data_IF_933725591748
#
_entry.id   IF_933725591748
#
_cell.length_a   1.000
_cell.length_b   1.000
_cell.length_c   1.000
_cell.angle_alpha   90.00
_cell.angle_beta   90.00
_cell.angle_gamma   90.00
#
_symmetry.space_group_name_H-M   'P 1'
#
loop_
_entity.id
_entity.type
_entity.pdbx_description
1 polymer ?
#
# COMPACT_ATOMS: atom_id res chain seq x y z
N UNK A 1 -8.46 1.51 -21.16
CA UNK A 1 -7.40 1.52 -20.00
C UNK A 1 -7.09 2.07 -18.68
N UNK A 2 -7.04 3.31 -18.80
CA UNK A 2 -7.06 4.39 -17.67
C UNK A 2 -8.14 4.02 -16.92
N UNK A 3 -9.35 3.56 -16.73
CA UNK A 3 -9.95 3.57 -15.54
C UNK A 3 -9.88 2.76 -14.66
N UNK A 4 -8.75 1.21 -15.16
CA UNK A 4 -8.38 0.15 -14.57
C UNK A 4 -7.32 0.83 -13.12
N UNK A 5 -6.83 1.71 -13.08
CA UNK A 5 -6.10 2.63 -11.72
C UNK A 5 -7.13 2.81 -11.12
N UNK A 6 -7.95 3.66 -11.58
CA UNK A 6 -8.99 4.13 -10.21
C UNK A 6 -10.51 3.12 -10.06
N UNK A 7 -10.82 2.32 -10.79
CA UNK A 7 -11.36 1.12 -10.40
C UNK A 7 -10.96 -0.07 -9.75
N UNK A 8 -9.39 -0.53 -9.76
CA UNK A 8 -9.10 -1.98 -8.96
C UNK A 8 -9.46 -1.68 -7.21
N UNK A 9 -8.75 -0.78 -6.57
CA UNK A 9 -8.91 -0.54 -5.05
C UNK A 9 -10.40 -0.27 -4.53
N UNK A 10 -11.10 0.38 -5.43
CA UNK A 10 -12.44 0.52 -4.77
C UNK A 10 -13.37 -0.94 -4.76
N UNK A 11 -13.78 -1.49 -6.12
CA UNK A 11 -13.81 -2.89 -6.14
C UNK A 11 -13.46 -3.48 -5.44
N UNK A 12 -12.40 -3.82 -4.93
CA UNK A 12 -11.12 -4.95 -4.20
C UNK A 12 -11.87 -4.27 -2.75
N UNK A 13 -12.20 -2.94 -2.05
CA UNK A 13 -12.81 -2.35 -1.08
C UNK A 13 -14.45 -2.94 -0.92
N UNK A 14 -15.10 -2.73 -1.87
CA UNK A 14 -16.36 -3.38 -2.22
C UNK A 14 -16.87 -4.75 -2.10
N UNK A 15 -16.18 -5.63 -2.42
CA UNK A 15 -16.11 -6.76 -2.40
C UNK A 15 -15.33 -7.42 -0.68
N UNK A 16 -14.64 -6.86 -0.31
CA UNK A 16 -14.02 -7.14 1.25
C UNK A 16 -15.08 -6.71 1.88
N UNK A 17 -15.56 -5.51 1.89
CA UNK A 17 -17.10 -4.90 2.91
C UNK A 17 -18.32 -6.24 2.46
N UNK A 18 -18.64 -6.37 1.35
CA UNK A 18 -19.54 -7.50 1.08
C UNK A 18 -19.26 -8.75 1.85
N UNK A 19 -18.02 -9.23 1.78
CA UNK A 19 -17.52 -10.48 2.35
C UNK A 19 -17.62 -9.95 4.50
N UNK A 20 -17.45 -8.84 4.68
CA UNK A 20 -17.34 -8.99 5.85
C UNK A 20 -18.87 -8.50 6.46
N UNK A 21 -19.20 -7.84 5.67
CA UNK A 21 -20.84 -7.77 6.17
C UNK A 21 -21.65 -9.17 6.51
N UNK A 22 -21.54 -10.34 5.86
CA UNK A 22 -21.95 -11.31 5.50
C UNK A 22 -22.00 -12.34 6.82
N UNK A 23 -20.09 -12.03 7.16
CA UNK A 23 -20.05 -12.65 8.63
C UNK A 23 -19.93 -11.59 9.61
N UNK A 24 -20.07 -10.29 9.54
CA UNK A 24 -19.88 -9.71 11.00
C UNK A 24 -20.97 -8.47 11.31
N UNK A 25 -21.55 -8.45 10.12
CA UNK A 25 -22.83 -7.62 10.25
C UNK A 25 -22.47 -6.54 9.95
N UNK A 26 -24.01 -5.60 9.92
CA UNK A 26 -23.62 -3.94 9.35
C UNK A 26 -22.73 -3.11 10.92
N UNK A 27 -23.17 -3.28 11.65
CA UNK A 27 -22.32 -2.95 12.78
C UNK A 27 -20.82 -2.77 12.74
N UNK A 28 -20.63 -4.09 12.51
CA UNK A 28 -18.99 -4.51 12.48
C UNK A 28 -18.32 -3.39 11.06
N UNK A 29 -19.17 -3.39 9.92
CA UNK A 29 -18.70 -1.77 8.84
C UNK A 29 -19.26 -0.80 8.98
N UNK A 30 -20.09 -0.58 10.37
CA UNK A 30 -20.52 1.26 10.67
C UNK A 30 -19.11 1.43 11.40
N UNK A 31 -18.64 0.80 12.31
CA UNK A 31 -17.84 0.96 12.76
C UNK A 31 -16.22 1.62 11.88
N UNK A 32 -15.89 0.74 10.72
CA UNK A 32 -14.84 1.18 10.08
C UNK A 32 -15.34 2.39 9.08
N UNK A 33 -16.07 3.32 9.18
CA UNK A 33 -16.42 4.30 8.77
C UNK A 33 -15.99 5.43 8.61
N UNK A 34 -15.20 5.46 9.63
CA UNK A 34 -14.39 6.31 10.17
C UNK A 34 -12.91 6.42 9.24
N UNK A 35 -12.64 4.89 9.50
CA UNK A 35 -11.43 4.38 9.13
C UNK A 35 -11.06 4.61 7.49
N UNK A 36 -11.86 4.30 6.90
CA UNK A 36 -12.66 4.60 5.34
C UNK A 36 -12.01 5.81 4.69
N UNK A 37 -12.69 6.88 5.92
CA UNK A 37 -13.12 8.21 5.36
C UNK A 37 -11.80 9.03 5.47
N UNK A 38 -10.87 8.68 6.82
CA UNK A 38 -9.89 9.10 7.09
C UNK A 38 -8.76 8.51 6.26
N UNK A 39 -8.62 7.42 5.57
CA UNK A 39 -7.47 6.45 4.44
C UNK A 39 -7.94 7.60 3.33
N UNK A 40 -8.98 7.80 3.08
CA UNK A 40 -9.31 8.61 1.99
C UNK A 40 -8.94 10.09 1.59
N UNK A 41 -9.29 10.36 2.90
CA UNK A 41 -8.22 12.12 3.43
C UNK A 41 -7.11 11.90 3.03
N UNK A 42 -6.98 11.18 4.22
CA UNK A 42 -5.37 11.22 3.66
C UNK A 42 -4.26 11.03 2.59
N UNK A 43 -5.11 10.56 1.63
CA UNK A 43 -4.46 10.01 0.10
C UNK A 43 -4.64 11.70 -0.26
N UNK A 44 -5.81 12.00 -0.38
CA UNK A 44 -6.16 13.57 -0.79
C UNK A 44 -4.73 14.46 -0.65
N UNK A 45 -4.65 14.00 1.09
CA UNK A 45 -3.71 15.30 1.57
C UNK A 45 -2.14 15.08 0.99
N UNK A 46 -1.50 13.71 1.06
CA UNK A 46 -0.72 13.00 0.27
C UNK A 46 -0.45 13.56 -1.09
N UNK A 47 -1.58 13.64 -1.83
CA UNK A 47 -1.81 14.11 -3.36
C UNK A 47 -1.33 15.42 -3.50
N UNK A 48 -1.78 16.57 -2.54
CA UNK A 48 -1.55 17.62 -2.18
C UNK A 48 -0.58 18.37 -2.10
N UNK A 49 0.07 17.71 -1.00
CA UNK A 49 1.75 17.73 -0.84
C UNK A 49 2.47 17.20 -1.89
N UNK A 50 1.94 16.16 -2.51
CA UNK A 50 2.75 15.68 -3.50
C UNK A 50 2.72 16.70 -4.88
N UNK A 51 1.53 17.13 -5.12
CA UNK A 51 1.60 18.63 -6.33
C UNK A 51 2.40 19.85 -5.55
N UNK A 52 2.45 20.00 -4.51
CA UNK A 52 3.49 21.12 -3.97
C UNK A 52 4.77 20.81 -4.14
N UNK A 53 5.05 19.68 -4.14
CA UNK A 53 6.41 19.40 -4.30
C UNK A 53 6.92 18.78 -5.71
N UNK A 54 6.18 19.16 -6.48
CA UNK A 54 6.15 18.73 -8.08
C UNK A 54 7.16 20.03 -8.79
N UNK A 55 6.52 21.46 -7.68
CA UNK A 55 7.04 22.91 -8.34
C UNK A 55 8.83 22.65 -7.94
N UNK A 56 9.56 21.67 -7.42
CA UNK A 56 10.86 21.49 -6.72
C UNK A 56 11.83 21.00 -8.10
N UNK A 57 12.08 21.50 -8.53
CA UNK A 57 13.39 20.71 -9.47
C UNK A 57 14.30 20.01 -9.18
N UNK A 58 15.29 19.69 -8.13
CA UNK A 58 15.26 18.77 -7.40
C UNK A 58 14.71 17.51 -7.05
N UNK A 59 13.68 17.32 -7.23
CA UNK A 59 12.52 16.26 -7.47
C UNK A 59 12.04 15.03 -8.99
N UNK A 60 12.92 15.67 -9.92
CA UNK A 60 13.09 15.18 -10.84
C UNK A 60 13.66 14.49 -11.46
N UNK A 61 14.31 13.96 -10.15
CA UNK A 61 15.17 12.73 -10.07
C UNK A 61 16.22 11.95 -10.81
N UNK A 62 17.07 12.70 -11.20
CA UNK A 62 18.28 12.25 -12.10
C UNK A 62 19.39 10.75 -11.33
N UNK A 63 19.18 11.33 -10.17
CA UNK A 63 19.65 10.15 -9.52
C UNK A 63 19.12 8.70 -9.06
N UNK A 64 19.51 7.74 -9.49
CA UNK A 64 18.11 6.43 -9.23
C UNK A 64 18.03 6.12 -7.72
N UNK A 65 18.87 6.25 -6.83
CA UNK A 65 18.68 6.01 -5.48
C UNK A 65 17.99 7.06 -4.75
N UNK A 66 18.20 8.41 -5.27
CA UNK A 66 16.90 9.77 -4.64
C UNK A 66 15.97 9.57 -4.86
N UNK A 67 15.78 9.23 -6.30
CA UNK A 67 14.12 8.90 -6.91
C UNK A 67 13.81 7.66 -6.23
N UNK A 68 14.27 6.51 -6.11
CA UNK A 68 13.86 5.78 -5.22
C UNK A 68 13.65 5.73 -4.18
N UNK A 69 14.30 6.67 -2.95
CA UNK A 69 13.97 7.01 -1.54
C UNK A 69 13.00 7.65 -2.03
N UNK A 70 12.59 9.18 -2.68
CA UNK A 70 11.27 9.70 -2.58
C UNK A 70 10.64 8.48 -2.91
N UNK A 71 10.25 7.92 -3.99
CA UNK A 71 9.04 7.14 -4.13
C UNK A 71 8.91 5.95 -3.04
N UNK A 72 9.63 6.01 -2.25
CA UNK A 72 9.07 4.92 -0.97
C UNK A 72 8.78 5.86 0.27
N UNK A 73 9.26 6.94 0.36
CA UNK A 73 8.76 7.90 1.22
C UNK A 73 7.48 8.36 1.20
N UNK A 74 6.93 8.71 0.11
CA UNK A 74 5.53 8.97 -0.54
C UNK A 74 4.61 8.34 -0.87
N UNK A 75 5.48 6.72 -1.24
CA UNK A 75 4.55 5.82 -1.48
C UNK A 75 3.93 4.61 -0.15
N UNK A 76 4.98 4.69 0.47
CA UNK A 76 4.82 3.71 2.05
C UNK A 76 4.97 4.33 3.21
N UNK A 77 6.31 4.73 3.27
CA UNK A 77 6.44 5.90 4.43
C UNK A 77 5.46 6.75 5.16
N UNK A 78 5.02 7.55 4.59
CA UNK A 78 4.26 8.72 5.31
C UNK A 78 2.89 8.01 4.96
N UNK A 79 1.95 7.14 4.09
CA UNK A 79 0.66 6.71 4.31
C UNK A 79 1.07 5.60 5.47
N UNK A 80 2.12 5.28 6.06
CA UNK A 80 2.41 4.19 7.04
C UNK A 80 2.48 5.27 8.60
N UNK A 81 2.85 6.46 8.28
CA UNK A 81 2.74 7.80 9.15
C UNK A 81 1.29 7.89 9.62
N UNK A 82 0.60 8.21 8.60
CA UNK A 82 -0.91 8.72 8.86
C UNK A 82 -1.71 7.48 9.38
N UNK A 83 -1.58 5.98 9.00
CA UNK A 83 -2.24 5.13 9.79
C UNK A 83 -1.63 5.13 11.23
N UNK A 84 0.04 5.58 11.67
CA UNK A 84 -0.56 5.67 12.99
C UNK A 84 -0.57 6.51 13.60
N UNK A 85 -0.65 7.93 13.06
CA UNK A 85 -1.55 9.29 13.52
C UNK A 85 -3.12 8.51 14.04
N UNK A 86 -3.65 7.63 12.95
CA UNK A 86 -5.25 7.24 13.29
C UNK A 86 -4.86 6.67 14.06
N UNK A 87 -4.23 4.98 14.45
CA UNK A 87 -3.90 4.27 15.48
C UNK A 87 -3.91 5.37 16.87
N UNK A 88 -2.78 6.05 16.74
CA UNK A 88 -2.76 6.65 18.22
C UNK A 88 -3.86 7.81 18.31
N UNK A 89 -4.75 7.98 17.44
CA UNK A 89 -5.84 9.59 17.86
C UNK A 89 -7.08 8.24 17.95
N UNK A 90 -7.55 7.39 17.77
CA UNK A 90 -8.70 6.62 17.57
C UNK A 90 -9.13 6.02 19.48
N UNK A 91 -9.64 6.24 19.71
CA UNK A 91 -10.27 5.41 20.82
C UNK A 91 -10.60 3.93 21.10
N UNK A 92 -10.59 3.38 19.88
CA UNK A 92 -11.29 1.86 19.92
C UNK A 92 -10.24 1.04 20.26
N UNK A 93 -10.86 -0.31 20.99
CA UNK A 93 -9.57 -1.51 21.02
C UNK A 93 -8.82 -1.44 20.31
N UNK A 94 -7.35 -1.73 20.70
CA UNK A 94 -6.57 -1.87 19.60
C UNK A 94 -6.30 -2.88 18.51
N UNK A 95 -6.89 -4.20 18.87
CA UNK A 95 -7.82 -4.89 17.65
C UNK A 95 -8.36 -4.61 16.72
N UNK A 96 -9.45 -3.74 17.14
CA UNK A 96 -10.19 -2.73 16.25
C UNK A 96 -9.24 -1.75 15.56
N UNK A 97 -8.17 -1.10 15.98
CA UNK A 97 -7.55 -0.29 14.85
C UNK A 97 -6.72 -1.34 14.04
N UNK A 98 -6.15 -2.67 14.70
CA UNK A 98 -5.44 -3.25 13.78
C UNK A 98 -6.16 -3.23 12.81
N UNK A 99 -7.05 -4.40 12.96
CA UNK A 99 -8.35 -4.95 12.19
C UNK A 99 -9.01 -3.74 10.81
N UNK A 100 -8.70 -2.54 11.31
CA UNK A 100 -8.77 -1.36 10.63
C UNK A 100 -7.80 -0.92 9.15
N UNK A 101 -7.09 -1.56 9.11
CA UNK A 101 -5.89 -1.31 8.31
C UNK A 101 -5.98 -1.42 6.73
N UNK A 102 -7.01 -2.39 6.07
CA UNK A 102 -7.32 -2.01 4.83
C UNK A 102 -7.94 -2.00 4.80
N UNK A 103 -9.20 -1.34 5.53
CA UNK A 103 -9.91 -0.15 5.07
C UNK A 103 -10.00 1.27 5.46
N UNK A 104 -8.05 1.12 6.01
CA UNK A 104 -7.26 2.27 5.60
C UNK A 104 -6.46 2.71 4.24
N UNK A 105 -6.04 2.01 4.10
CA UNK A 105 -5.23 1.51 2.86
C UNK A 105 -5.60 1.52 1.87
N UNK A 106 -6.65 0.74 1.33
CA UNK A 106 -7.88 0.51 0.22
C UNK A 106 -8.14 2.12 0.07
N UNK A 107 -8.84 2.42 0.91
CA UNK A 107 -9.47 3.90 0.26
C UNK A 107 -7.83 5.07 0.08
N UNK A 108 -7.58 5.28 0.94
CA UNK A 108 -5.46 5.59 0.38
C UNK A 108 -5.43 5.50 -0.95
N UNK A 109 -5.29 4.28 -1.47
CA UNK A 109 -4.61 4.29 -2.61
C UNK A 109 -6.15 4.21 -3.82
N UNK A 110 -7.12 3.95 -3.79
CA UNK A 110 -8.06 4.36 -4.96
C UNK A 110 -7.56 6.35 -5.01
N UNK A 111 -7.25 7.34 -4.45
CA UNK A 111 -7.18 8.55 -4.34
C UNK A 111 -5.37 8.65 -4.88
N UNK A 112 -4.67 7.54 -4.26
CA UNK A 112 -2.87 8.00 -4.54
C UNK A 112 -2.47 7.60 -5.43
N UNK A 113 -2.77 5.80 -5.84
CA UNK A 113 -2.11 5.21 -6.87
C UNK A 113 -2.55 5.55 -8.48
N UNK A 114 -3.92 6.27 -8.62
CA UNK A 114 -4.35 7.08 -9.81
C UNK A 114 -3.78 8.17 -10.17
N UNK A 115 -3.97 8.76 -8.96
CA UNK A 115 -3.17 10.24 -9.03
C UNK A 115 -1.31 10.51 -9.38
N UNK A 116 -0.81 9.63 -8.69
CA UNK A 116 0.83 9.31 -8.72
C UNK A 116 0.96 8.37 -10.44
N UNK A 117 0.50 7.54 -10.93
CA UNK A 117 0.49 7.80 -11.79
C UNK A 117 0.02 8.65 -13.55
N UNK A 118 -0.78 9.21 -13.23
CA UNK A 118 -1.23 10.27 -14.00
C UNK A 118 -0.39 11.45 -14.37
N UNK A 119 0.67 11.91 -12.94
CA UNK A 119 0.81 12.88 -12.31
C UNK A 119 2.66 12.53 -12.81
N UNK A 120 3.06 11.52 -13.15
CA UNK A 120 4.42 10.90 -12.79
C UNK A 120 4.77 10.16 -14.34
N UNK A 121 4.36 9.50 -14.96
CA UNK A 121 4.59 9.32 -16.16
C UNK A 121 4.53 9.76 -17.61
N UNK A 122 5.10 9.96 -18.00
CA UNK A 122 5.35 10.52 -19.93
C UNK A 122 5.02 9.17 -20.25
N UNK A 123 4.79 8.17 -20.31
CA UNK A 123 4.17 6.84 -21.19
C UNK A 123 4.01 6.17 -20.38
N UNK A 124 2.29 5.78 -20.45
CA UNK A 124 0.94 5.40 -20.41
C UNK A 124 1.00 4.02 -20.45
N UNK A 125 2.50 3.26 -20.46
CA UNK A 125 2.28 1.59 -20.48
C UNK A 125 1.38 0.48 -20.30
N UNK A 126 1.55 -0.58 -20.26
CA UNK A 126 0.51 -1.78 -20.12
C UNK A 126 0.97 -1.48 -18.27
N UNK A 127 2.29 -1.78 -18.36
CA UNK A 127 3.24 -2.01 -17.04
C UNK A 127 2.68 -0.91 -16.17
N UNK A 128 2.96 0.33 -16.26
CA UNK A 128 2.03 1.11 -15.71
C UNK A 128 0.66 1.44 -15.10
N UNK A 129 -0.02 1.04 -16.48
CA UNK A 129 -1.84 1.40 -15.96
C UNK A 129 -2.53 -0.93 -15.34
N UNK A 130 -1.62 -1.51 -15.53
CA UNK A 130 -2.37 -2.85 -15.25
C UNK A 130 -1.39 -3.51 -13.97
N UNK A 131 0.07 -3.85 -14.31
CA UNK A 131 1.00 -4.92 -13.48
C UNK A 131 0.96 -4.08 -12.14
N UNK A 132 1.55 -2.27 -12.45
CA UNK A 132 1.76 -1.68 -10.54
C UNK A 132 1.25 -1.50 -9.83
N UNK A 133 -0.70 -1.26 -10.46
CA UNK A 133 -1.78 -1.23 -9.80
C UNK A 133 -2.08 -2.88 -9.06
N UNK A 134 -1.79 -3.46 -9.38
CA UNK A 134 -1.80 -4.83 -8.56
C UNK A 134 -0.63 -5.18 -7.86
N UNK A 135 0.28 -4.50 -8.07
CA UNK A 135 1.59 -5.00 -7.65
C UNK A 135 1.27 -4.45 -6.14
N UNK A 136 0.86 -3.40 -5.97
CA UNK A 136 0.20 -2.31 -5.17
C UNK A 136 -0.69 -3.04 -4.55
N UNK A 137 -1.70 -3.70 -4.91
CA UNK A 137 -2.78 -4.80 -3.84
C UNK A 137 -2.49 -5.78 -3.71
N UNK A 138 -1.27 -6.73 -4.45
CA UNK A 138 -0.55 -7.24 -3.56
C UNK A 138 0.40 -7.06 -2.35
N UNK A 139 0.75 -6.22 -2.65
CA UNK A 139 1.45 -5.43 -1.20
C UNK A 139 0.72 -5.54 -0.25
N UNK A 140 -0.51 -4.74 -0.49
CA UNK A 140 -0.90 -4.62 0.87
C UNK A 140 -1.84 -5.48 1.59
N UNK A 141 -1.92 -6.67 0.73
CA UNK A 141 -2.66 -7.48 1.49
C UNK A 141 -1.45 -8.63 2.55
N UNK A 142 -0.26 -8.56 1.43
CA UNK A 142 0.82 -9.33 2.38
C UNK A 142 0.93 -8.59 3.39
N UNK A 143 0.96 -7.30 3.36
CA UNK A 143 1.29 -5.70 4.33
C UNK A 143 0.32 -6.48 5.61
N UNK A 144 -1.25 -6.51 5.62
CA UNK A 144 -2.15 -6.53 6.25
C UNK A 144 -1.75 -8.04 6.93
N UNK A 145 -1.23 -8.93 6.75
CA UNK A 145 -0.85 -10.10 7.51
C UNK A 145 0.54 -9.78 8.78
N UNK A 146 1.59 -9.43 7.81
CA UNK A 146 2.30 -9.31 8.57
C UNK A 146 2.19 -7.63 9.65
N UNK A 147 1.71 -6.87 9.53
CA UNK A 147 1.02 -5.66 10.59
C UNK A 147 0.37 -6.26 11.55
N UNK A 148 -0.61 -7.13 11.16
CA UNK A 148 -1.63 -8.00 12.42
C UNK A 148 -0.16 -8.92 13.04
N UNK A 149 0.42 -9.51 12.23
CA UNK A 149 1.31 -10.78 13.17
C UNK A 149 2.55 -9.42 14.10
N UNK A 150 3.05 -8.35 13.73
CA UNK A 150 3.85 -7.65 14.11
C UNK A 150 2.83 -7.35 15.67
N UNK A 151 2.22 -6.43 15.80
CA UNK A 151 1.06 -6.16 16.67
C UNK A 151 0.82 -7.17 17.91
N UNK A 152 0.57 -8.27 17.40
CA UNK A 152 0.12 -9.23 18.38
C UNK A 152 1.46 -9.64 18.68
N UNK A 153 2.98 -10.03 18.13
CA UNK A 153 3.88 -10.13 18.84
C UNK A 153 4.47 -8.70 19.51
N UNK A 154 4.31 -8.25 19.80
CA UNK A 154 4.39 -6.55 20.80
C UNK A 154 4.77 -6.98 21.75
N UNK A 155 3.41 -7.63 22.38
CA UNK A 155 3.49 -7.81 23.83
C UNK A 155 4.85 -8.61 24.18
N UNK A 156 5.34 -9.10 23.56
CA UNK A 156 6.56 -10.01 23.84
C UNK A 156 7.75 -9.93 23.98
N UNK A 157 7.88 -9.14 22.91
CA UNK A 157 9.52 -8.79 22.09
C UNK A 157 10.21 -9.50 21.68
N UNK A 158 9.64 -10.17 21.04
CA UNK A 158 10.08 -11.67 20.50
C UNK A 158 10.88 -11.34 19.10
N UNK A 159 11.69 -12.39 18.67
CA UNK A 159 12.55 -12.33 17.70
C UNK A 159 11.83 -12.30 16.46
N UNK A 160 10.20 -12.81 16.74
CA UNK A 160 9.07 -12.82 15.73
C UNK A 160 8.66 -11.40 15.65
N UNK A 161 8.83 -10.69 16.48
CA UNK A 161 8.11 -9.13 16.59
C UNK A 161 9.45 -8.18 15.05
N UNK A 162 10.63 -8.53 15.64
CA UNK A 162 12.27 -8.33 14.69
C UNK A 162 11.83 -8.75 13.68
N UNK A 163 11.87 -10.02 13.36
CA UNK A 163 11.64 -10.28 11.65
C UNK A 163 9.98 -9.59 10.75
N UNK A 164 8.66 -9.69 11.64
CA UNK A 164 7.63 -9.37 11.05
C UNK A 164 8.07 -8.11 10.57
N UNK A 165 8.90 -6.72 11.46
CA UNK A 165 9.61 -5.22 11.36
C UNK A 165 10.47 -5.08 9.75
N UNK A 166 11.01 -6.30 10.03
CA UNK A 166 12.38 -6.64 8.31
C UNK A 166 11.37 -6.65 7.80
N UNK A 167 10.37 -7.89 7.63
CA UNK A 167 9.42 -7.91 6.28
C UNK A 167 8.74 -7.20 5.87
N UNK A 168 8.25 -6.37 6.87
CA UNK A 168 7.44 -5.10 6.19
C UNK A 168 7.98 -4.18 5.79
N UNK A 169 9.49 -3.41 6.69
CA UNK A 169 10.49 -2.68 5.42
C UNK A 169 10.56 -3.27 4.02
N UNK A 170 11.07 -4.98 4.14
CA UNK A 170 11.59 -5.12 3.09
C UNK A 170 10.25 -5.51 1.57
N UNK A 171 9.06 -5.51 1.95
CA UNK A 171 7.60 -5.43 1.32
C UNK A 171 7.62 -4.20 1.06
N UNK A 172 7.60 -2.81 1.76
CA UNK A 172 7.44 -1.54 1.18
C UNK A 172 8.26 -0.81 0.27
N UNK A 173 9.94 -1.83 0.41
CA UNK A 173 10.81 -1.42 -0.87
C UNK A 173 10.29 -1.76 -2.07
N UNK A 174 9.67 -3.00 -2.23
CA UNK A 174 9.87 -3.28 -3.43
C UNK A 174 9.18 -2.46 -4.45
N UNK A 175 7.82 -2.00 -4.57
CA UNK A 175 7.36 -0.94 -5.50
C UNK A 175 8.29 -0.02 -5.50
N UNK A 176 8.55 0.84 -5.00
CA UNK A 176 9.33 1.82 -5.26
C UNK A 176 10.56 0.90 -6.03
N UNK A 177 11.53 -0.33 -5.70
CA UNK A 177 12.51 -0.61 -6.74
C UNK A 177 12.10 -0.72 -7.85
N UNK A 178 10.87 -1.39 -8.06
CA UNK A 178 10.49 -1.83 -9.35
C UNK A 178 10.18 -0.53 -10.50
N UNK A 179 9.78 0.39 -9.61
CA UNK A 179 9.43 1.86 -10.94
C UNK A 179 10.47 2.75 -10.64
N UNK A 180 11.38 2.36 -9.82
CA UNK A 180 12.85 3.07 -9.96
C UNK A 180 13.63 2.08 -11.47
N UNK A 181 13.63 0.84 -11.18
CA UNK A 181 14.28 0.27 -12.54
C UNK A 181 13.42 0.32 -13.76
N UNK A 182 12.10 0.24 -13.79
CA UNK A 182 11.36 1.23 -14.91
C UNK A 182 11.60 2.46 -15.45
N UNK A 183 11.85 3.58 -14.37
CA UNK A 183 11.80 5.44 -15.04
C UNK A 183 13.20 5.06 -15.32
N UNK A 184 14.53 4.32 -15.39
CA UNK A 184 15.67 4.48 -15.62
C UNK A 184 16.11 3.51 -17.00
N UNK A 185 14.86 2.60 -17.67
CA UNK A 185 14.82 2.19 -18.68
C UNK A 185 15.91 0.78 -18.36
N UNK A 186 15.83 0.36 -17.45
CA UNK A 186 16.53 -0.98 -16.96
C UNK A 186 16.04 -2.29 -18.20
N UNK A 187 16.53 -3.13 -18.55
CA UNK A 187 16.38 -3.86 -19.47
C UNK A 187 14.76 -4.81 -18.58
N UNK A 188 13.58 -4.99 -19.83
CA UNK A 188 12.38 -5.70 -19.31
C UNK A 188 12.25 -6.10 -18.34
N UNK A 189 13.56 -7.52 -19.09
CA UNK A 189 13.27 -8.74 -17.95
C UNK A 189 14.06 -8.60 -17.08
N UNK A 190 14.72 -7.64 -16.00
CA UNK A 190 15.21 -7.32 -14.62
C UNK A 190 13.71 -6.88 -14.00
N UNK A 191 12.86 -6.18 -14.45
CA UNK A 191 11.76 -5.61 -13.68
C UNK A 191 10.73 -6.36 -13.59
N UNK A 192 10.41 -7.49 -14.50
CA UNK A 192 9.55 -8.43 -14.49
C UNK A 192 10.04 -9.65 -13.95
N UNK A 193 11.04 -9.53 -13.34
CA UNK A 193 11.19 -10.84 -12.99
C UNK A 193 11.21 -10.48 -11.20
N UNK A 194 11.95 -9.80 -10.90
CA UNK A 194 11.52 -8.88 -9.62
C UNK A 194 9.76 -8.68 -9.45
N UNK A 195 9.16 -8.26 -9.98
CA UNK A 195 7.76 -8.56 -10.31
C UNK A 195 6.89 -9.76 -9.89
N UNK A 196 8.18 -10.76 -10.94
CA UNK A 196 7.17 -12.13 -10.56
C UNK A 196 7.48 -12.74 -9.27
N UNK A 197 8.65 -12.95 -8.67
CA UNK A 197 9.88 -13.04 -7.27
C UNK A 197 8.35 -12.84 -6.29
N UNK A 198 8.05 -11.13 -6.54
CA UNK A 198 7.04 -10.48 -5.48
C UNK A 198 5.94 -10.95 -5.29
N UNK A 199 5.29 -10.81 -6.21
CA UNK A 199 4.21 -11.95 -6.44
C UNK A 199 4.13 -13.16 -6.05
N UNK A 200 5.07 -14.05 -6.31
CA UNK A 200 5.30 -15.16 -5.81
C UNK A 200 5.59 -15.15 -3.96
N UNK A 201 6.12 -14.49 -3.75
CA UNK A 201 5.93 -14.41 -2.21
C UNK A 201 5.42 -13.65 -1.37
N UNK A 202 4.25 -12.40 -2.24
CA UNK A 202 2.91 -12.02 -1.37
C UNK A 202 1.86 -13.76 -1.16
N UNK A 203 1.68 -14.20 -2.38
CA UNK A 203 0.91 -15.16 -2.20
C UNK A 203 1.52 -16.67 -1.87
N UNK A 204 2.82 -16.85 -1.53
CA UNK A 204 2.97 -17.79 -0.66
C UNK A 204 2.33 -17.25 1.33
N UNK A 205 2.77 -15.63 1.06
CA UNK A 205 2.46 -15.26 2.66
C UNK A 205 0.87 -15.27 3.26
N UNK A 206 0.14 -14.68 2.05
CA UNK A 206 -1.24 -14.82 1.84
C UNK A 206 -1.74 -16.42 1.97
N UNK A 207 -1.81 -17.28 1.08
CA UNK A 207 -1.56 -18.92 1.30
C UNK A 207 -1.47 -19.98 2.28
N UNK A 208 -0.43 -19.68 2.79
CA UNK A 208 -0.07 -20.80 3.72
C UNK A 208 -0.73 -20.50 4.97
N UNK A 209 -1.62 -19.38 5.48
CA UNK A 209 -3.04 -19.07 6.52
C UNK A 209 -3.81 -19.40 6.37
N UNK A 210 -4.80 -20.01 5.18
CA UNK A 210 -5.87 -20.22 4.27
C UNK A 210 -6.17 -21.65 5.05
N UNK A 211 -4.72 -22.66 5.01
CA UNK A 211 -4.51 -23.58 5.59
C UNK A 211 -4.40 -23.83 6.98
N UNK A 212 -4.85 -23.19 7.51
CA UNK A 212 -4.73 -22.94 9.17
C UNK A 212 -5.95 -22.67 10.00
#
# INVERSE_FOLDING_TARGET
MYLFPFLLFPIVTFFKACSDYKRLGFEYLKSRFLVVLFGALSGCALCAIFEFCIFVPEYQGTDPAFFFLLQWIFSFFIPALFFVFFILWSNDEWQVRIDGFLYFLLPFLCVYVPFWIFTKTAEFSFFVLFVLPVMFLLAVFALETDVKAFYLNLKGRSAKFVLNGFLILAESVFASLVMTLYYFDFDWWIWISVCAVFSVLCLFRFGFKLKK
#
